data_IF_807091513297
#
_entry.id   IF_807091513297
#
_cell.length_a   1.000
_cell.length_b   1.000
_cell.length_c   1.000
_cell.angle_alpha   90.00
_cell.angle_beta   90.00
_cell.angle_gamma   90.00
#
_symmetry.space_group_name_H-M   'P 1'
#
loop_
_entity.id
_entity.type
_entity.pdbx_description
1 polymer ?
#
# COMPACT_ATOMS: atom_id res chain seq x y z
N UNK A 1 2.47 -3.03 -32.57
CA UNK A 1 3.01 -3.55 -31.40
C UNK A 1 1.75 -3.78 -30.23
N UNK A 2 2.25 -5.13 -30.09
CA UNK A 2 1.23 -6.29 -28.99
C UNK A 2 1.43 -5.65 -27.60
N UNK A 3 0.50 -5.06 -26.85
CA UNK A 3 0.75 -4.80 -25.51
C UNK A 3 1.94 -6.20 -24.89
N UNK A 4 2.77 -5.63 -23.83
CA UNK A 4 3.38 -6.20 -23.20
C UNK A 4 2.46 -7.90 -22.26
N UNK A 5 3.17 -8.85 -22.68
CA UNK A 5 2.26 -10.05 -21.91
C UNK A 5 2.65 -9.61 -20.86
N UNK A 6 1.02 -8.95 -20.06
CA UNK A 6 0.52 -8.92 -18.89
C UNK A 6 1.54 -10.49 -17.87
N UNK A 7 1.88 -10.00 -17.11
CA UNK A 7 2.55 -11.13 -16.19
C UNK A 7 1.15 -11.64 -15.16
N UNK A 8 1.38 -13.01 -15.05
CA UNK A 8 0.08 -14.11 -14.43
C UNK A 8 -0.75 -13.23 -12.65
N UNK A 9 0.67 -12.99 -12.46
CA UNK A 9 0.94 -12.83 -11.13
C UNK A 9 1.73 -11.36 -10.31
N UNK A 10 1.25 -10.10 -10.47
CA UNK A 10 1.90 -9.27 -9.77
C UNK A 10 2.13 -8.78 -8.54
N UNK A 11 1.66 -9.86 -7.78
CA UNK A 11 2.22 -9.64 -6.47
C UNK A 11 2.04 -10.91 -6.00
N UNK A 12 2.12 -11.97 -6.70
CA UNK A 12 2.86 -13.35 -6.01
C UNK A 12 3.88 -12.98 -5.22
N UNK A 13 4.24 -13.66 -4.01
CA UNK A 13 5.56 -13.84 -2.98
C UNK A 13 6.00 -12.35 -3.13
N UNK A 14 5.31 -11.32 -2.92
CA UNK A 14 5.24 -10.02 -2.04
C UNK A 14 4.74 -10.13 -0.59
N UNK A 15 5.26 -9.23 0.01
CA UNK A 15 4.34 -8.61 1.02
C UNK A 15 3.70 -7.60 0.71
N UNK A 16 2.18 -7.94 0.73
CA UNK A 16 1.30 -7.10 0.67
C UNK A 16 0.40 -6.97 2.28
N UNK A 17 0.43 -5.61 1.94
CA UNK A 17 -0.68 -5.66 3.80
C UNK A 17 -2.17 -5.66 3.61
N UNK A 18 -2.69 -6.84 4.13
CA UNK A 18 -4.67 -6.80 3.60
C UNK A 18 -5.09 -6.28 4.67
N UNK A 19 -6.29 -5.90 4.38
CA UNK A 19 -7.38 -5.40 5.72
C UNK A 19 -8.81 -5.87 4.99
N UNK A 20 -9.63 -5.51 5.33
CA UNK A 20 -11.43 -6.25 4.90
C UNK A 20 -11.31 -7.70 5.39
N UNK A 21 -12.66 -8.30 3.88
CA UNK A 21 -12.45 -9.80 4.15
C UNK A 21 -11.24 -10.66 3.99
N UNK A 22 -10.23 -11.11 4.25
CA UNK A 22 -9.36 -11.93 4.20
C UNK A 22 -9.54 -13.37 3.28
N UNK A 23 -10.63 -13.82 3.23
CA UNK A 23 -11.56 -14.53 3.12
C UNK A 23 -11.75 -14.65 1.79
N UNK A 24 -12.02 -13.32 1.40
CA UNK A 24 -12.10 -13.26 -0.04
C UNK A 24 -11.52 -13.97 -1.54
N UNK A 25 -12.27 -14.13 -2.46
CA UNK A 25 -11.48 -14.40 -3.54
C UNK A 25 -11.46 -13.32 -4.07
N UNK A 26 -12.35 -11.89 -4.17
CA UNK A 26 -12.03 -10.92 -4.69
C UNK A 26 -10.61 -9.62 -3.68
N UNK A 27 -9.90 -9.76 -4.67
CA UNK A 27 -8.51 -9.04 -4.11
C UNK A 27 -8.45 -7.63 -4.77
N UNK A 28 -8.56 -6.15 -3.83
CA UNK A 28 -8.27 -5.24 -4.59
C UNK A 28 -6.85 -4.37 -3.93
N UNK A 29 -5.81 -4.06 -4.62
CA UNK A 29 -4.41 -3.88 -4.07
C UNK A 29 -4.28 -2.70 -5.25
N UNK A 30 -3.54 -2.12 -4.12
CA UNK A 30 -2.97 -0.65 -4.61
C UNK A 30 -1.58 -0.67 -4.54
N UNK A 31 -0.61 -0.20 -5.75
CA UNK A 31 0.50 -0.10 -5.41
C UNK A 31 0.64 1.08 -5.59
N UNK A 32 1.44 1.72 -4.35
CA UNK A 32 1.29 3.16 -4.21
C UNK A 32 2.25 4.05 -3.29
N UNK A 33 2.84 5.47 -2.99
CA UNK A 33 3.68 6.03 -2.49
C UNK A 33 3.10 7.03 -1.58
N UNK A 34 3.81 7.12 -0.34
CA UNK A 34 3.21 8.07 0.45
C UNK A 34 3.16 9.41 -0.03
N UNK A 35 4.86 9.44 -0.45
CA UNK A 35 4.93 10.84 -1.14
C UNK A 35 4.26 11.42 -2.48
N UNK A 36 3.81 10.65 -3.05
CA UNK A 36 3.04 10.66 -4.10
C UNK A 36 1.81 11.36 -4.36
N UNK A 37 1.60 12.99 -4.68
CA UNK A 37 0.57 13.40 -4.85
C UNK A 37 -0.50 13.21 -5.16
N UNK A 38 -0.22 12.15 -6.44
CA UNK A 38 -1.55 11.52 -7.09
C UNK A 38 -2.01 10.40 -6.03
N UNK A 39 -1.06 9.59 -5.68
CA UNK A 39 -1.62 8.57 -4.41
C UNK A 39 -2.47 8.90 -3.02
N UNK A 40 -1.87 10.38 -2.33
CA UNK A 40 -2.46 10.68 -1.46
C UNK A 40 -4.27 11.02 -2.06
N UNK A 41 -4.25 11.68 -3.01
CA UNK A 41 -5.59 12.24 -3.77
C UNK A 41 -6.21 10.94 -4.20
N UNK A 42 -5.70 9.92 -4.42
CA UNK A 42 -6.64 8.65 -4.34
C UNK A 42 -7.19 7.54 -3.42
N UNK A 43 -6.65 8.44 -2.22
CA UNK A 43 -6.55 7.74 -0.57
C UNK A 43 -8.18 8.20 -0.38
N UNK A 44 -8.83 9.15 -1.03
CA UNK A 44 -10.41 9.65 -0.80
C UNK A 44 -10.57 8.83 -1.12
N UNK A 45 -10.80 7.98 -2.43
CA UNK A 45 -11.61 7.28 -2.95
C UNK A 45 -11.19 5.95 -2.55
N UNK A 46 -9.91 5.75 -2.24
CA UNK A 46 -10.12 4.52 -1.89
C UNK A 46 -10.61 4.21 -0.48
N UNK A 47 -10.46 4.72 0.65
CA UNK A 47 -11.12 5.28 1.35
C UNK A 47 -12.98 4.94 1.56
N UNK A 48 -13.84 5.55 0.56
CA UNK A 48 -14.59 4.89 0.01
C UNK A 48 -15.22 3.78 -0.46
N UNK A 49 -14.26 3.36 -1.16
CA UNK A 49 -14.50 1.90 -1.84
C UNK A 49 -14.00 1.24 -0.99
N UNK A 50 -13.13 1.18 0.29
CA UNK A 50 -13.06 0.62 1.22
C UNK A 50 -14.37 0.31 2.43
N UNK A 51 -15.08 1.36 2.79
CA UNK A 51 -16.10 1.45 3.50
C UNK A 51 -17.10 0.61 3.30
N UNK A 52 -17.41 1.19 1.42
CA UNK A 52 -18.57 0.08 0.91
C UNK A 52 -18.79 -1.46 1.19
N UNK A 53 -16.88 -1.92 0.44
CA UNK A 53 -17.13 -2.92 -0.01
C UNK A 53 -16.31 -3.97 0.94
N UNK A 54 -15.44 -3.66 2.16
CA UNK A 54 -14.65 -4.40 3.15
C UNK A 54 -15.09 -5.79 3.14
N UNK A 55 -16.28 -5.99 3.33
CA UNK A 55 -16.87 -6.92 3.97
C UNK A 55 -17.13 -8.19 2.60
N UNK A 56 -16.54 -7.58 1.42
CA UNK A 56 -17.00 -8.55 0.33
C UNK A 56 -15.56 -8.54 -0.46
N UNK A 57 -14.61 -7.90 -0.26
CA UNK A 57 -13.31 -7.61 -0.86
C UNK A 57 -12.27 -7.86 0.33
N UNK A 58 -10.90 -8.47 0.26
CA UNK A 58 -9.69 -8.57 0.12
C UNK A 58 -9.22 -7.48 -0.38
N UNK A 59 -9.02 -5.88 0.72
CA UNK A 59 -8.26 -4.75 0.10
C UNK A 59 -6.77 -5.12 0.50
N UNK A 60 -5.27 -4.53 -0.01
CA UNK A 60 -3.87 -4.89 0.12
C UNK A 60 -3.02 -3.42 -0.25
N UNK A 61 -2.28 -3.33 0.63
CA UNK A 61 -1.37 -2.32 -0.39
C UNK A 61 0.20 -2.65 -0.15
N UNK A 62 0.97 -2.31 -1.11
CA UNK A 62 2.57 -2.86 -1.29
C UNK A 62 2.55 -1.61 -1.79
N UNK A 63 4.09 -1.36 -1.31
CA UNK A 63 4.95 0.00 -1.60
C UNK A 63 5.60 -0.31 -2.66
N UNK A 64 5.03 0.98 -3.60
CA UNK A 64 6.21 1.38 -4.80
C UNK A 64 6.34 2.68 -4.76
N UNK A 65 7.51 2.81 -5.09
CA UNK A 65 8.62 4.06 -5.37
C UNK A 65 9.53 4.32 -6.03
N UNK A 66 9.95 5.40 -5.98
CA UNK A 66 11.97 5.08 -6.57
C UNK A 66 12.67 4.79 -5.55
N UNK A 67 12.49 4.40 -4.86
CA UNK A 67 13.58 4.31 -3.35
C UNK A 67 12.40 3.90 -2.09
N UNK A 68 12.92 3.45 -1.03
CA UNK A 68 12.33 3.57 0.42
C UNK A 68 12.26 4.58 1.05
N UNK A 69 10.99 5.26 1.73
CA UNK A 69 10.73 6.28 1.69
C UNK A 69 10.96 5.80 4.26
N UNK A 70 10.74 7.38 4.04
CA UNK A 70 10.71 7.23 6.04
C UNK A 70 9.93 6.69 6.41
N UNK A 71 8.31 6.92 6.07
CA UNK A 71 7.26 6.85 5.66
C UNK A 71 7.56 5.56 5.63
N UNK A 72 6.97 5.19 4.35
CA UNK A 72 7.40 3.52 3.98
C UNK A 72 8.27 2.35 5.27
N UNK A 73 9.22 2.75 5.45
CA UNK A 73 9.96 2.57 6.53
C UNK A 73 9.56 2.33 7.88
N UNK A 74 9.23 3.17 8.06
CA UNK A 74 8.04 3.46 9.92
C UNK A 74 6.50 2.69 9.60
N UNK A 75 6.12 2.46 8.44
CA UNK A 75 5.23 1.60 8.30
C UNK A 75 5.05 -0.12 8.64
N UNK A 76 6.28 -0.39 7.83
CA UNK A 76 6.92 -1.87 7.85
C UNK A 76 7.12 -1.83 9.59
N UNK A 77 7.95 -1.09 10.39
CA UNK A 77 8.62 -1.02 11.40
C UNK A 77 7.51 -1.42 12.65
N UNK A 78 6.32 -0.36 12.37
CA UNK A 78 4.87 -0.32 12.63
C UNK A 78 4.23 -1.44 13.16
N UNK A 79 4.33 -2.29 11.86
CA UNK A 79 3.76 -3.59 11.09
C UNK A 79 4.37 -5.27 11.86
N UNK A 80 5.51 -4.81 12.59
CA UNK A 80 6.29 -5.48 13.63
C UNK A 80 5.60 -5.97 14.89
N UNK A 81 4.57 -4.97 15.44
CA UNK A 81 4.04 -4.30 16.69
C UNK A 81 2.37 -4.14 15.91
N UNK A 82 2.14 -4.94 15.01
CA UNK A 82 0.48 -5.05 14.68
C UNK A 82 -0.14 -3.76 14.26
N UNK A 83 0.52 -2.45 13.90
CA UNK A 83 0.63 -1.24 13.70
C UNK A 83 0.83 -0.86 12.07
N UNK A 84 0.48 -1.72 11.16
CA UNK A 84 0.53 -1.44 9.64
C UNK A 84 -0.30 -0.13 9.54
N UNK A 85 -1.76 -0.44 9.26
CA UNK A 85 -2.72 0.43 9.02
C UNK A 85 -3.13 1.48 9.51
N UNK A 86 -2.43 1.41 11.15
CA UNK A 86 -3.24 2.62 11.83
C UNK A 86 -1.72 3.35 11.32
N UNK A 87 -0.48 3.31 10.95
CA UNK A 87 0.72 4.28 10.65
C UNK A 87 0.32 4.81 9.02
N UNK A 88 -0.50 3.48 8.16
CA UNK A 88 -0.58 4.08 6.79
C UNK A 88 -1.93 4.97 6.78
N UNK A 89 -2.56 4.86 7.33
CA UNK A 89 -3.69 5.90 7.07
C UNK A 89 -3.65 7.03 8.06
N UNK A 90 -2.90 7.15 9.49
CA UNK A 90 -2.19 8.79 9.72
C UNK A 90 -1.22 9.31 8.82
N UNK A 91 -0.29 8.92 8.04
CA UNK A 91 0.44 9.24 6.92
C UNK A 91 -0.12 9.77 5.73
N UNK A 92 -1.04 8.96 5.32
CA UNK A 92 -2.06 9.54 4.35
C UNK A 92 -3.36 10.77 4.52
N UNK A 93 -3.68 10.91 6.01
CA UNK A 93 -4.12 11.14 6.21
C UNK A 93 -3.11 12.99 6.61
N UNK A 94 -1.96 13.23 6.83
CA UNK A 94 -1.29 13.67 7.36
C UNK A 94 -0.92 14.95 6.23
N UNK A 95 -1.35 16.28 6.50
CA UNK A 95 -1.10 17.20 5.43
C UNK A 95 -0.27 18.02 5.26
N UNK A 96 0.89 17.29 5.67
CA UNK A 96 2.38 17.81 4.84
C UNK A 96 2.66 16.15 5.01
N UNK A 97 4.23 16.42 4.51
CA UNK A 97 5.03 14.91 4.35
C UNK A 97 5.49 14.68 5.85
N UNK A 98 4.98 13.40 6.02
CA UNK A 98 4.88 12.73 7.71
C UNK A 98 6.61 12.87 7.79
N UNK A 99 7.41 13.63 8.47
CA UNK A 99 8.04 13.74 9.08
C UNK A 99 9.11 13.09 10.60
N UNK A 100 10.07 12.67 10.75
CA UNK A 100 10.67 12.15 11.93
C UNK A 100 9.80 12.36 13.13
N UNK A 101 9.51 13.63 13.09
CA UNK A 101 8.71 14.66 14.56
C UNK A 101 7.38 13.62 14.70
N UNK A 102 6.73 13.90 13.34
CA UNK A 102 5.16 13.10 13.53
C UNK A 102 5.83 11.74 13.02
N UNK A 103 6.40 10.36 12.74
CA UNK A 103 6.15 9.47 12.94
C UNK A 103 6.38 9.23 14.63
N UNK A 104 7.82 9.44 15.42
CA UNK A 104 7.90 9.43 16.51
C UNK A 104 7.12 9.44 17.46
N UNK A 105 6.11 10.79 17.43
CA UNK A 105 5.05 11.68 17.99
C UNK A 105 3.93 10.13 18.26
N UNK A 106 3.92 9.93 16.65
CA UNK A 106 3.00 8.94 16.51
C UNK A 106 2.79 7.60 16.96
N UNK A 107 4.20 6.66 16.89
CA UNK A 107 4.61 5.96 17.34
C UNK A 107 4.28 5.56 19.18
N UNK A 108 4.91 6.87 19.29
CA UNK A 108 4.56 7.13 20.82
C UNK A 108 2.61 7.17 21.62
N UNK A 109 2.12 8.48 20.83
CA UNK A 109 0.87 8.46 20.92
C UNK A 109 0.09 6.74 20.71
N UNK A 110 0.71 5.82 19.98
CA UNK A 110 0.15 4.05 19.65
C UNK A 110 0.72 3.50 20.68
N UNK A 111 1.51 4.01 21.51
CA UNK A 111 2.25 3.27 23.04
C UNK A 111 3.27 2.07 22.21
N UNK A 112 3.85 2.11 21.26
CA UNK A 112 4.60 1.06 20.77
C UNK A 112 6.04 0.60 21.71
N UNK A 113 6.56 0.28 21.56
CA UNK A 113 8.24 -0.38 21.99
C UNK A 113 9.04 0.57 21.20
N UNK A 114 8.95 1.61 22.08
CA UNK A 114 9.83 2.73 20.98
C UNK A 114 11.16 2.29 20.54
N UNK A 115 12.00 1.40 21.61
CA UNK A 115 13.51 0.55 21.42
C UNK A 115 13.32 -0.08 20.18
N UNK A 116 12.18 -1.16 20.11
CA UNK A 116 12.02 -1.90 18.78
C UNK A 116 11.64 -1.43 17.80
N UNK A 117 10.95 0.17 17.83
CA UNK A 117 10.30 0.64 16.69
C UNK A 117 11.52 1.51 15.79
N UNK A 118 12.55 2.05 16.90
CA UNK A 118 13.70 2.57 16.05
C UNK A 118 14.78 1.70 15.82
N UNK A 119 14.59 0.62 16.22
CA UNK A 119 15.67 -0.54 15.84
C UNK A 119 15.19 -1.37 14.40
N UNK A 120 13.40 -1.39 14.25
CA UNK A 120 13.29 -1.74 13.47
C UNK A 120 13.65 -0.67 12.25
N UNK A 121 12.62 0.59 12.31
CA UNK A 121 12.94 1.66 11.09
C UNK A 121 14.44 2.05 10.46
N UNK A 122 15.29 2.04 11.27
CA UNK A 122 16.60 1.80 11.02
C UNK A 122 17.41 0.80 10.65
N UNK A 123 16.71 -0.22 10.61
CA UNK A 123 17.11 -1.71 9.98
C UNK A 123 17.79 -1.56 8.94
N UNK A 124 19.00 -2.43 8.19
CA UNK A 124 18.73 -2.51 6.53
C UNK A 124 18.41 -3.69 6.34
N UNK A 125 17.76 -4.59 7.20
CA UNK A 125 17.22 -5.43 6.16
C UNK A 125 15.75 -5.28 5.77
N UNK A 126 15.19 -4.01 7.25
CA UNK A 126 13.99 -3.01 6.89
C UNK A 126 13.85 -2.58 4.89
N UNK A 127 14.70 -1.96 5.56
CA UNK A 127 15.49 -0.95 3.95
C UNK A 127 15.71 -2.05 2.69
N UNK A 128 16.09 -3.05 3.10
CA UNK A 128 16.08 -4.32 1.72
C UNK A 128 14.89 -4.84 1.26
N UNK A 129 14.24 -5.25 2.12
CA UNK A 129 12.99 -5.64 2.01
C UNK A 129 12.39 -4.93 1.01
N UNK A 130 12.00 -3.74 1.47
CA UNK A 130 11.18 -2.72 0.66
C UNK A 130 11.78 -2.34 -0.71
N UNK A 131 13.00 -2.34 -0.88
CA UNK A 131 14.11 -1.74 -1.83
C UNK A 131 13.83 -3.57 -3.48
N UNK A 132 13.73 -4.29 -2.56
CA UNK A 132 13.18 -6.00 -3.14
C UNK A 132 11.87 -6.03 -3.61
N UNK A 133 10.86 -5.70 -3.23
CA UNK A 133 9.20 -5.27 -3.26
C UNK A 133 9.66 -4.39 -4.72
N UNK A 134 10.15 -2.82 -4.57
CA UNK A 134 10.27 -2.45 -5.66
C UNK A 134 10.94 -2.80 -6.93
N UNK A 135 11.81 -2.85 -7.04
CA UNK A 135 12.29 -3.57 -7.88
C UNK A 135 11.73 -5.06 -8.61
N UNK A 136 10.86 -5.57 -7.90
CA UNK A 136 10.25 -6.82 -8.32
C UNK A 136 9.07 -6.35 -9.20
N UNK A 137 8.66 -5.35 -8.39
CA UNK A 137 7.24 -4.57 -8.66
C UNK A 137 7.47 -3.80 -10.31
N UNK A 138 8.84 -3.25 -10.45
CA UNK A 138 9.17 -2.71 -12.17
C UNK A 138 9.53 -3.87 -12.73
N UNK A 139 10.25 -5.15 -12.06
CA UNK A 139 10.25 -6.54 -13.58
C UNK A 139 9.09 -6.71 -13.68
N UNK A 140 8.03 -7.06 -12.97
CA UNK A 140 6.81 -6.91 -13.14
C UNK A 140 5.83 -5.93 -14.28
N UNK A 141 6.60 -5.02 -14.38
CA UNK A 141 5.82 -3.60 -15.65
C UNK A 141 5.26 -2.90 -14.74
N UNK A 142 5.20 -2.61 -13.62
CA UNK A 142 5.03 -0.94 -13.19
C UNK A 142 5.62 -0.56 -12.94
N UNK A 143 5.15 1.22 -13.47
CA UNK A 143 6.02 1.86 -14.40
C UNK A 143 5.30 3.51 -13.19
N UNK A 144 3.85 3.30 -12.78
CA UNK A 144 3.64 4.41 -12.20
C UNK A 144 2.73 4.66 -11.07
N UNK A 145 2.68 5.39 -10.00
CA UNK A 145 1.85 5.09 -8.64
C UNK A 145 0.48 6.23 -8.80
N UNK A 146 -0.41 6.30 -8.18
CA UNK A 146 -1.01 4.96 -8.01
C UNK A 146 -1.25 3.37 -9.33
N UNK A 147 -0.74 2.40 -8.88
CA UNK A 147 -1.68 1.11 -10.16
C UNK A 147 -2.38 0.19 -8.80
N UNK A 148 -2.84 -0.48 -9.69
CA UNK A 148 -4.45 -1.10 -9.28
C UNK A 148 -4.11 -1.97 -9.57
N UNK A 149 -4.59 -3.35 -8.60
CA UNK A 149 -3.82 -4.70 -9.06
C UNK A 149 -5.23 -5.46 -8.45
N UNK A 150 -6.41 -6.15 -9.30
CA UNK A 150 -7.21 -6.79 -9.20
C UNK A 150 -7.06 -8.10 -9.57
N UNK A 151 -7.49 -9.05 -8.35
CA UNK A 151 -6.76 -10.31 -8.61
C UNK A 151 -6.06 -11.05 -9.77
N UNK A 152 -4.69 -10.14 -9.02
CA UNK A 152 -3.51 -10.07 -9.60
C UNK A 152 -2.91 -9.69 -10.99
N UNK A 153 -4.28 -8.54 -11.58
CA UNK A 153 -4.24 -8.63 -13.07
C UNK A 153 -3.90 -7.16 -12.16
N UNK A 154 -3.13 -6.18 -13.15
CA UNK A 154 -2.56 -5.07 -13.52
C UNK A 154 -4.04 -4.12 -14.58
N UNK A 155 -4.47 -3.13 -13.37
CA UNK A 155 -6.05 -2.69 -13.99
C UNK A 155 -5.70 -1.23 -14.76
N UNK A 156 -5.67 -0.43 -15.27
CA UNK A 156 -5.71 0.55 -16.33
C UNK A 156 -6.78 1.01 -15.77
N UNK A 157 -7.39 2.03 -15.01
CA UNK A 157 -8.72 2.69 -14.87
C UNK A 157 -8.11 4.10 -14.19
N UNK A 158 -9.25 5.26 -14.01
CA UNK A 158 -9.07 6.47 -13.39
C UNK A 158 -9.47 5.99 -12.27
N UNK A 159 -9.20 7.34 -11.83
CA UNK A 159 -9.45 7.44 -10.29
C UNK A 159 -10.76 7.79 -9.69
N UNK A 160 -11.75 7.46 -10.80
CA UNK A 160 -13.28 7.38 -10.63
C UNK A 160 -13.97 6.40 -9.52
N UNK A 161 -14.46 6.24 -8.52
CA UNK A 161 -14.70 6.33 -7.41
C UNK A 161 -15.94 4.93 -8.17
N UNK A 162 -16.98 5.86 -9.30
CA UNK A 162 -17.97 4.64 -9.63
C UNK A 162 -17.52 3.75 -11.10
N UNK A 163 -16.91 4.20 -11.44
CA UNK A 163 -15.44 3.05 -12.41
C UNK A 163 -15.08 1.74 -11.67
N UNK A 164 -14.45 2.23 -10.79
CA UNK A 164 -13.97 1.59 -9.57
C UNK A 164 -14.82 0.30 -9.37
N UNK A 165 -15.77 0.85 -8.43
CA UNK A 165 -17.10 0.62 -8.03
C UNK A 165 -17.49 -0.29 -8.87
N UNK A 166 -17.83 -0.10 -10.01
CA UNK A 166 -18.66 -1.14 -11.28
C UNK A 166 -17.36 -2.37 -11.36
N UNK A 167 -16.17 -1.80 -11.19
CA UNK A 167 -15.19 -2.57 -11.49
C UNK A 167 -15.61 -3.78 -10.67
N UNK A 168 -15.34 -3.30 -9.36
CA UNK A 168 -15.08 -4.73 -8.43
C UNK A 168 -16.56 -5.54 -8.34
N UNK A 169 -17.78 -4.69 -8.52
CA UNK A 169 -19.14 -5.35 -8.75
C UNK A 169 -18.99 -6.39 -9.82
N UNK A 170 -18.28 -6.47 -10.90
CA UNK A 170 -18.04 -7.78 -11.84
C UNK A 170 -17.37 -8.50 -11.56
N UNK A 171 -16.37 -8.28 -10.39
CA UNK A 171 -15.27 -9.33 -9.94
C UNK A 171 -15.99 -10.14 -8.57
N UNK A 172 -17.26 -9.47 -8.09
CA UNK A 172 -18.14 -10.15 -6.97
C UNK A 172 -19.04 -11.24 -7.40
#
# INVERSE_FOLDING_TARGET
>A
IYPPKQPECVVRDLCVHYRGNLDSSTSFIVASDYNCGRCVQFEKTLSKLYDQYREQVKFGFVHFADAPSLAALACEAADKQGQFWSFHDAIFNYVEVADSAFIYNFAKSKRLDMREFDKNLHSPDNYKKLDNIINRLVERGLMATPTIIINDRLVYVTNSYEELSKLLEREL
#
